data_IF_661918414592
#
_entry.id   IF_661918414592
#
_cell.length_a   1.000
_cell.length_b   1.000
_cell.length_c   1.000
_cell.angle_alpha   90.00
_cell.angle_beta   90.00
_cell.angle_gamma   90.00
#
_symmetry.space_group_name_H-M   'P 1'
#
loop_
_entity.id
_entity.type
_entity.pdbx_description
1 polymer ?
#
# COMPACT_ATOMS: atom_id res chain seq x y z
N UNK A 1 -1.76 24.43 10.54
CA UNK A 1 -0.72 23.07 10.66
C UNK A 1 -1.25 22.77 11.58
N UNK A 2 -2.29 21.29 11.03
CA UNK A 2 -3.04 20.36 12.45
C UNK A 2 -1.80 19.77 13.08
N UNK A 3 -2.23 20.03 14.46
CA UNK A 3 -1.19 18.87 15.72
C UNK A 3 -0.14 17.58 15.23
N UNK A 4 -1.19 16.86 14.97
CA UNK A 4 -1.00 15.61 13.86
C UNK A 4 0.09 15.86 13.02
N UNK A 5 0.26 16.59 12.43
CA UNK A 5 1.44 17.33 11.30
C UNK A 5 2.61 17.19 11.47
N UNK A 6 2.86 18.11 12.81
CA UNK A 6 3.77 18.58 13.58
C UNK A 6 4.64 17.17 14.42
N UNK A 7 3.53 15.90 15.15
CA UNK A 7 4.01 15.38 15.83
C UNK A 7 4.49 14.19 14.75
N UNK A 8 4.15 13.48 13.65
CA UNK A 8 4.46 13.25 12.69
C UNK A 8 6.17 13.73 12.13
N UNK A 9 6.55 14.86 12.39
CA UNK A 9 7.95 15.70 11.53
C UNK A 9 8.69 15.53 13.31
N UNK A 10 8.33 15.73 14.13
CA UNK A 10 9.14 15.50 15.75
C UNK A 10 9.65 14.27 15.72
N UNK A 11 8.69 13.17 15.33
CA UNK A 11 9.11 11.25 15.58
C UNK A 11 10.39 10.94 14.75
N UNK A 12 11.00 10.17 15.73
CA UNK A 12 12.37 9.70 14.63
C UNK A 12 11.89 8.73 13.63
N UNK A 13 11.05 8.97 12.64
CA UNK A 13 10.65 7.73 11.81
C UNK A 13 10.92 6.68 11.48
N UNK A 14 12.58 6.69 11.31
CA UNK A 14 13.17 5.20 11.15
C UNK A 14 13.23 4.64 12.21
N UNK A 15 13.85 5.11 13.37
CA UNK A 15 13.92 4.15 14.46
C UNK A 15 12.14 3.26 14.73
N UNK A 16 11.15 4.32 14.64
CA UNK A 16 9.71 3.93 15.06
C UNK A 16 9.40 2.53 13.92
N UNK A 17 10.23 3.17 12.39
CA UNK A 17 9.67 1.87 11.67
C UNK A 17 10.82 1.17 12.23
N UNK A 18 12.06 0.80 12.58
CA UNK A 18 12.44 -0.30 12.99
C UNK A 18 12.02 -1.35 14.02
N UNK A 19 11.59 -0.44 15.10
CA UNK A 19 10.87 -0.79 16.41
C UNK A 19 9.12 -1.74 15.62
N UNK A 20 9.01 -1.10 14.85
CA UNK A 20 7.53 -1.72 14.19
C UNK A 20 8.03 -3.04 12.95
N UNK A 21 8.76 -3.07 12.52
CA UNK A 21 9.61 -4.48 12.19
C UNK A 21 10.12 -5.39 12.96
N UNK A 22 10.21 -5.00 14.05
CA UNK A 22 11.08 -5.70 14.91
C UNK A 22 9.44 -6.53 15.89
N UNK A 23 8.37 -5.40 16.20
CA UNK A 23 7.31 -5.85 16.87
C UNK A 23 6.44 -6.82 15.90
N UNK A 24 6.62 -6.87 14.76
CA UNK A 24 5.64 -7.20 13.72
C UNK A 24 6.16 -8.50 13.08
N UNK A 25 7.08 -9.07 13.52
CA UNK A 25 8.05 -10.38 13.23
C UNK A 25 8.46 -11.18 14.27
N UNK A 26 7.36 -10.47 15.55
CA UNK A 26 7.81 -11.29 16.90
C UNK A 26 6.85 -12.23 16.87
N UNK A 27 7.39 -13.54 16.64
CA UNK A 27 6.88 -15.37 16.46
C UNK A 27 5.89 -15.71 17.75
N UNK A 28 5.97 -14.41 19.29
CA UNK A 28 5.26 -15.01 20.20
C UNK A 28 3.59 -14.99 19.85
N UNK A 29 3.00 -16.68 20.34
CA UNK A 29 1.67 -16.55 19.63
C UNK A 29 0.75 -15.40 20.45
N UNK A 30 0.88 -15.23 21.85
CA UNK A 30 -0.27 -14.27 22.23
C UNK A 30 -0.01 -12.55 21.60
N UNK A 31 0.94 -12.50 21.57
CA UNK A 31 1.42 -11.08 20.73
C UNK A 31 0.70 -10.80 19.25
N UNK A 32 0.92 -11.74 18.53
CA UNK A 32 0.86 -11.25 16.96
C UNK A 32 -0.36 -12.05 16.94
N UNK A 33 -1.25 -12.57 17.63
CA UNK A 33 -2.93 -13.04 17.32
C UNK A 33 -3.35 -11.85 18.20
N UNK A 34 -3.01 -11.07 18.65
CA UNK A 34 -3.72 -10.37 19.70
C UNK A 34 -3.42 -8.50 18.15
N UNK A 35 -2.28 -8.50 17.89
CA UNK A 35 -1.69 -7.82 17.15
C UNK A 35 -2.75 -7.74 15.43
N UNK A 36 -2.64 -9.39 14.94
CA UNK A 36 -3.41 -9.81 13.89
C UNK A 36 -5.33 -9.42 14.06
N UNK A 37 -5.94 -9.57 15.20
CA UNK A 37 -6.48 -9.63 15.80
C UNK A 37 -7.04 -7.63 15.48
N UNK A 38 -6.61 -7.10 15.82
CA UNK A 38 -6.44 -5.88 16.57
C UNK A 38 -6.94 -5.16 14.91
N UNK A 39 -5.78 -5.48 13.88
CA UNK A 39 -6.18 -4.64 12.43
C UNK A 39 -6.95 -5.23 11.74
N UNK A 40 -7.43 -6.67 11.81
CA UNK A 40 -8.84 -7.23 10.87
C UNK A 40 -9.91 -6.68 11.61
N UNK A 41 -10.34 -6.04 13.03
CA UNK A 41 -11.39 -5.76 13.61
C UNK A 41 -10.94 -4.12 13.33
N UNK A 42 -9.74 -3.77 13.29
CA UNK A 42 -10.18 -2.36 13.40
C UNK A 42 -9.78 -1.74 11.88
N UNK A 43 -9.54 -2.65 10.90
CA UNK A 43 -9.57 -2.15 9.65
C UNK A 43 -10.97 -2.83 8.43
N UNK A 44 -11.62 -3.64 8.98
CA UNK A 44 -12.43 -4.52 8.32
C UNK A 44 -11.97 -5.56 6.93
N UNK A 45 -10.28 -6.02 7.61
CA UNK A 45 -10.02 -6.77 6.75
C UNK A 45 -10.71 -8.21 6.41
N UNK A 46 -11.21 -8.67 5.16
CA UNK A 46 -12.05 -9.30 4.64
C UNK A 46 -11.14 -11.00 4.82
N UNK A 47 -11.22 -11.89 5.82
CA UNK A 47 -10.58 -13.11 6.06
C UNK A 47 -10.84 -14.45 5.29
N UNK A 48 -12.35 -14.00 4.77
CA UNK A 48 -12.80 -15.02 3.50
C UNK A 48 -11.94 -15.33 2.08
N UNK A 49 -11.25 -13.97 1.90
CA UNK A 49 -10.33 -14.07 0.56
C UNK A 49 -9.00 -14.75 0.71
N UNK A 50 -8.62 -14.52 2.05
CA UNK A 50 -7.37 -15.24 2.36
C UNK A 50 -7.10 -16.71 2.48
N UNK A 51 -6.07 -16.89 1.86
CA UNK A 51 -5.70 -18.32 1.62
C UNK A 51 -5.85 -19.31 3.09
N UNK A 52 -5.82 -18.80 4.16
CA UNK A 52 -5.94 -19.17 5.43
C UNK A 52 -6.93 -18.07 6.16
N UNK A 53 -7.68 -18.89 6.69
CA UNK A 53 -8.82 -17.51 7.00
C UNK A 53 -8.01 -17.93 9.00
N UNK A 54 -7.64 -18.61 9.28
CA UNK A 54 -6.95 -19.10 10.64
C UNK A 54 -5.86 -18.20 11.17
N UNK A 55 -6.23 -17.26 12.47
CA UNK A 55 -5.43 -15.48 12.68
C UNK A 55 -3.77 -17.07 13.41
N UNK A 56 -4.36 -17.85 13.86
CA UNK A 56 -3.25 -18.56 14.24
C UNK A 56 -1.88 -19.64 13.66
N UNK A 57 -2.66 -19.42 12.38
CA UNK A 57 -1.49 -20.18 11.05
C UNK A 57 -0.45 -19.47 10.99
N UNK A 58 -0.52 -18.02 10.73
CA UNK A 58 0.73 -17.27 10.59
C UNK A 58 1.55 -17.22 11.49
N UNK A 59 3.28 -17.00 10.67
CA UNK A 59 4.36 -16.85 12.08
C UNK A 59 4.29 -15.74 12.74
N UNK A 60 3.93 -14.75 12.15
CA UNK A 60 4.02 -13.44 13.01
C UNK A 60 2.64 -12.08 11.86
N UNK A 61 2.71 -11.20 12.35
CA UNK A 61 1.64 -10.03 12.17
C UNK A 61 2.39 -9.50 10.43
N UNK A 62 3.66 -9.51 10.31
CA UNK A 62 4.30 -9.20 8.28
C UNK A 62 3.91 -10.69 7.87
N UNK A 63 3.85 -11.54 8.04
CA UNK A 63 3.33 -12.62 7.34
C UNK A 63 1.77 -12.49 7.11
N UNK A 64 0.91 -12.10 8.13
CA UNK A 64 -0.60 -11.69 7.48
C UNK A 64 -0.31 -10.53 6.97
N UNK A 65 0.02 -9.65 6.87
CA UNK A 65 0.30 -8.38 5.94
C UNK A 65 0.20 -8.76 4.82
N UNK A 66 0.89 -9.61 4.54
CA UNK A 66 1.56 -9.84 2.88
C UNK A 66 0.50 -11.35 2.94
N UNK A 67 -0.66 -11.49 3.54
CA UNK A 67 -1.01 -13.32 3.25
C UNK A 67 -1.67 -13.33 1.84
N UNK A 68 -1.24 -14.38 1.87
CA UNK A 68 -2.00 -14.92 -0.01
C UNK A 68 -3.23 -14.81 0.24
N UNK A 69 -3.86 -14.57 -1.27
CA UNK A 69 -5.44 -14.37 -1.30
C UNK A 69 -5.88 -16.04 -1.80
N UNK A 70 -6.92 -16.80 -1.73
CA UNK A 70 -7.32 -17.47 -2.54
C UNK A 70 -7.11 -17.75 -3.90
N UNK A 71 -6.90 -18.51 -4.63
CA UNK A 71 -6.98 -18.61 -6.19
C UNK A 71 -8.61 -18.76 -6.66
N UNK A 72 -8.65 -17.86 -7.70
CA UNK A 72 -10.00 -17.29 -8.06
C UNK A 72 -10.52 -15.72 -7.27
N UNK A 73 -10.27 -15.72 -6.60
CA UNK A 73 -10.68 -14.30 -6.02
C UNK A 73 -10.70 -12.96 -6.73
N UNK A 74 -9.40 -13.05 -7.78
CA UNK A 74 -9.14 -12.17 -8.51
C UNK A 74 -9.08 -12.37 -10.09
N UNK A 75 -10.26 -13.13 -10.13
CA UNK A 75 -10.21 -13.07 -12.20
C UNK A 75 -9.05 -12.27 -12.35
N UNK A 76 -8.61 -12.87 -14.13
CA UNK A 76 -8.12 -11.64 -14.86
C UNK A 76 -8.68 -11.56 -15.74
N UNK A 77 -8.87 -10.20 -16.54
CA UNK A 77 -9.33 -9.94 -17.94
C UNK A 77 -8.30 -11.23 -19.15
N UNK A 78 -8.83 -11.65 -19.91
CA UNK A 78 -8.31 -12.86 -20.83
C UNK A 78 -7.88 -11.68 -22.51
N UNK A 79 -8.13 -10.76 -22.09
CA UNK A 79 -7.98 -9.86 -23.27
C UNK A 79 -6.36 -9.24 -23.05
N UNK A 80 -5.51 -9.85 -24.18
CA UNK A 80 -4.49 -9.05 -23.56
C UNK A 80 -4.11 -7.26 -24.23
N UNK A 81 -5.41 -7.06 -24.60
CA UNK A 81 -5.35 -5.39 -24.86
C UNK A 81 -5.58 -4.71 -23.76
N UNK A 82 -6.09 -5.67 -22.42
CA UNK A 82 -6.69 -4.93 -21.48
C UNK A 82 -5.86 -4.69 -20.03
N UNK A 83 -5.54 -3.99 -19.80
CA UNK A 83 -5.09 -3.35 -18.54
C UNK A 83 -5.59 -3.28 -17.08
N UNK A 84 -5.47 -4.36 -16.93
CA UNK A 84 -5.62 -4.65 -15.28
C UNK A 84 -5.29 -3.94 -13.78
N UNK A 85 -5.90 -3.82 -13.29
CA UNK A 85 -5.47 -3.24 -11.60
C UNK A 85 -4.10 -3.88 -11.26
N UNK A 86 -2.89 -3.00 -10.92
CA UNK A 86 -1.81 -3.73 -10.23
C UNK A 86 -2.17 -4.13 -8.48
N UNK A 87 -2.98 -3.44 -8.27
CA UNK A 87 -3.19 -3.88 -6.64
C UNK A 87 -4.45 -3.93 -6.43
N UNK A 88 -5.09 -4.60 -5.21
CA UNK A 88 -6.29 -3.82 -4.61
C UNK A 88 -6.28 -2.48 -3.97
N UNK A 89 -6.98 -1.62 -3.77
CA UNK A 89 -6.97 -0.50 -3.03
C UNK A 89 -8.22 0.53 -3.83
N UNK A 90 -7.58 1.97 -3.61
CA UNK A 90 -8.90 2.78 -4.47
C UNK A 90 -7.56 3.63 -5.23
N UNK A 91 -8.52 4.00 -6.40
CA UNK A 91 -7.65 5.20 -6.95
C UNK A 91 -8.17 6.58 -6.50
N UNK A 92 -7.01 6.62 -5.83
CA UNK A 92 -6.53 8.18 -5.59
C UNK A 92 -6.55 9.42 -6.51
N UNK A 93 -6.12 9.03 -7.59
CA UNK A 93 -6.33 10.52 -8.54
C UNK A 93 -5.39 9.34 -9.89
N UNK A 94 -6.26 9.83 -10.94
CA UNK A 94 -5.63 9.22 -12.37
C UNK A 94 -5.24 10.56 -13.31
N UNK A 95 -4.86 10.28 -14.68
CA UNK A 95 -4.99 11.75 -15.60
C UNK A 95 -3.53 11.44 -16.36
N UNK A 96 -4.20 12.39 -17.47
CA UNK A 96 -2.78 12.86 -18.38
C UNK A 96 -1.70 13.32 -17.13
N UNK A 97 -0.33 13.23 -17.76
CA UNK A 97 0.65 13.64 -17.49
C UNK A 97 0.70 15.05 -18.20
N UNK A 98 1.21 16.15 -17.63
CA UNK A 98 1.19 17.66 -18.25
C UNK A 98 2.53 18.15 -18.16
N UNK A 99 2.90 18.64 -19.20
CA UNK A 99 4.27 19.51 -18.75
C UNK A 99 5.30 18.38 -17.91
N UNK A 100 5.22 17.12 -17.81
CA UNK A 100 6.35 16.05 -17.05
C UNK A 100 5.89 16.01 -15.54
N UNK A 101 4.26 16.99 -15.53
CA UNK A 101 3.77 16.52 -13.88
C UNK A 101 3.17 16.03 -13.65
N UNK A 102 3.07 14.95 -12.60
CA UNK A 102 1.55 14.00 -12.11
C UNK A 102 0.98 15.03 -10.67
N UNK A 103 -0.32 15.14 -10.90
CA UNK A 103 -1.07 16.11 -9.99
C UNK A 103 -1.07 14.26 -8.38
N UNK A 104 -0.57 15.07 -7.28
CA UNK A 104 -0.96 13.87 -6.42
C UNK A 104 -1.81 14.49 -4.93
N UNK A 105 -1.92 13.85 -4.49
CA UNK A 105 -3.21 13.87 -3.50
C UNK A 105 -2.61 15.41 -2.57
N UNK A 106 -3.48 15.93 -2.22
CA UNK A 106 -3.68 17.16 -1.54
C UNK A 106 -2.73 18.68 -1.75
N UNK A 107 -3.30 18.28 -3.34
CA UNK A 107 -2.87 19.62 -4.09
C UNK A 107 -1.32 20.04 -4.37
N UNK A 108 -0.18 18.72 -4.33
CA UNK A 108 1.38 18.80 -4.54
C UNK A 108 1.08 18.40 -5.77
N UNK A 109 1.86 19.05 -7.03
CA UNK A 109 2.21 18.20 -8.13
C UNK A 109 4.12 18.01 -8.14
N UNK A 110 4.25 16.33 -8.30
CA UNK A 110 5.65 16.29 -8.65
C UNK A 110 5.78 16.32 -10.11
N UNK A 111 7.16 16.44 -10.55
CA UNK A 111 7.48 16.21 -11.48
C UNK A 111 7.60 14.46 -11.85
N UNK A 112 8.11 13.82 -13.18
CA UNK A 112 8.42 12.59 -13.42
C UNK A 112 9.58 12.28 -13.00
N UNK A 113 10.59 13.23 -13.37
CA UNK A 113 12.03 13.59 -12.79
C UNK A 113 11.83 12.77 -11.41
N UNK A 114 11.07 13.67 -10.53
CA UNK A 114 11.44 13.83 -9.28
C UNK A 114 11.16 12.41 -8.85
N UNK A 115 9.90 12.25 -9.10
CA UNK A 115 9.22 10.64 -8.55
C UNK A 115 10.02 9.42 -8.99
N UNK A 116 10.61 9.67 -10.32
CA UNK A 116 11.58 8.08 -10.63
C UNK A 116 12.83 8.65 -10.48
N UNK A 117 13.34 9.60 -9.99
CA UNK A 117 14.85 9.92 -9.58
C UNK A 117 15.62 10.04 -11.08
N UNK A 118 15.00 10.04 -11.92
CA UNK A 118 16.08 10.58 -13.46
C UNK A 118 15.16 11.27 -14.24
N UNK A 119 16.20 12.15 -14.56
CA UNK A 119 16.21 13.40 -15.56
C UNK A 119 16.09 13.38 -16.84
N UNK A 120 15.84 12.06 -17.44
CA UNK A 120 15.42 11.67 -19.02
C UNK A 120 14.06 11.20 -18.76
N UNK A 121 13.39 10.69 -17.60
CA UNK A 121 11.93 10.17 -17.35
C UNK A 121 11.02 10.90 -18.17
N UNK A 122 11.05 12.31 -17.94
CA UNK A 122 10.08 13.17 -18.47
C UNK A 122 9.75 13.53 -19.57
N UNK A 123 11.06 13.41 -20.40
CA UNK A 123 11.12 12.69 -21.92
C UNK A 123 10.03 11.66 -22.23
N UNK A 124 10.72 10.56 -21.58
CA UNK A 124 10.13 8.96 -21.99
C UNK A 124 8.27 9.02 -21.75
N UNK A 125 7.86 9.79 -20.22
CA UNK A 125 6.85 9.86 -20.26
C UNK A 125 6.04 10.99 -20.15
N UNK A 126 6.53 12.09 -21.59
CA UNK A 126 5.86 13.14 -21.81
C UNK A 126 4.34 12.80 -22.38
N UNK A 127 3.49 13.48 -22.03
CA UNK A 127 2.15 13.13 -22.38
C UNK A 127 1.45 11.73 -22.55
N UNK A 128 2.03 11.08 -21.37
CA UNK A 128 1.43 9.57 -21.01
C UNK A 128 0.28 9.85 -19.59
N UNK A 129 -0.01 8.47 -19.08
CA UNK A 129 -1.12 8.69 -17.86
C UNK A 129 -0.63 7.94 -17.12
N UNK A 130 -1.02 8.46 -15.80
CA UNK A 130 -0.31 7.99 -14.47
C UNK A 130 -2.02 8.01 -13.92
N UNK A 131 -2.08 6.69 -13.09
CA UNK A 131 -2.61 6.43 -12.03
C UNK A 131 -1.93 5.90 -10.37
N UNK A 132 -2.51 6.84 -9.33
CA UNK A 132 -2.32 6.48 -8.70
C UNK A 132 -3.04 5.81 -7.25
N UNK A 133 -2.86 4.47 -7.25
CA UNK A 133 -3.39 3.44 -5.84
C UNK A 133 -2.92 3.20 -4.84
N UNK A 134 -4.10 3.92 -3.82
CA UNK A 134 -3.61 3.80 -2.26
C UNK A 134 -4.21 2.59 -2.13
N UNK A 135 -3.12 1.69 -1.11
CA UNK A 135 -3.62 0.33 -0.46
C UNK A 135 -3.69 0.54 1.04
N UNK A 136 -4.33 0.43 2.02
CA UNK A 136 -5.23 0.73 3.17
C UNK A 136 -4.31 -0.52 3.65
N UNK A 137 -4.64 -0.34 5.19
CA UNK A 137 -4.34 -1.81 6.01
C UNK A 137 -5.54 -3.05 6.05
N UNK A 138 -6.67 -2.96 5.19
CA UNK A 138 -7.73 -3.90 5.02
C UNK A 138 -7.13 -5.09 4.00
N UNK A 139 -6.93 -4.16 2.71
CA UNK A 139 -6.63 -4.55 1.44
C UNK A 139 -5.52 -5.50 1.81
#
# INVERSE_FOLDING_TARGET
MRFSVAVSHMLPQHALSALVRVAARWRWRPWKNWLINRVVRGYGVDLAEAESADVASYAHFDAFFTRALKPGVRPLDADPRSLLCPADGRISQAGAIRNGRIVQAKGRDYSVAELLGDAAATQRYAEGSFVNVYLSPRD
#
